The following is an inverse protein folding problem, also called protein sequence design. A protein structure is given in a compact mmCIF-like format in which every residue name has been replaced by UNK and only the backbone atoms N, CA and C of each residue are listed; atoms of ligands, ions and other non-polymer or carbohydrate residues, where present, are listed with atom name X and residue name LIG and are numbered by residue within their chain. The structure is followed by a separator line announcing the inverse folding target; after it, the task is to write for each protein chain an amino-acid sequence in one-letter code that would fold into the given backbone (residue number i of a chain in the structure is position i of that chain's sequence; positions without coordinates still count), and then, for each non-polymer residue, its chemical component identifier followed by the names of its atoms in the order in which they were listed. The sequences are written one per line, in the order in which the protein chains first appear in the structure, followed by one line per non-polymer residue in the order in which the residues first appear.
data_IF_671221164664
#
_entry.id   IF_671221164664
#
_cell.length_a   1.000
_cell.length_b   1.000
_cell.length_c   1.000
_cell.angle_alpha   90.00
_cell.angle_beta   90.00
_cell.angle_gamma   90.00
#
_symmetry.space_group_name_H-M   'P 1'
#
loop_
_entity.id
_entity.type
_entity.pdbx_description
1 polymer ?
#
# COMPACT_ATOMS: atom_id res chain seq x y z
N UNK A 1 11.68 3.46 6.51
CA UNK A 1 10.73 3.42 5.53
C UNK A 1 10.55 5.28 6.15
N UNK A 2 10.11 5.81 6.81
CA UNK A 2 9.32 6.95 6.75
C UNK A 2 10.91 7.72 6.65
N UNK A 3 12.19 8.18 7.39
CA UNK A 3 13.33 9.01 7.21
C UNK A 3 13.79 8.75 5.23
N UNK A 4 13.00 7.60 4.94
CA UNK A 4 13.34 7.78 3.31
C UNK A 4 12.14 8.30 2.50
N UNK A 5 11.22 8.10 3.38
CA UNK A 5 10.21 9.04 2.65
C UNK A 5 10.10 10.59 2.97
N UNK A 6 11.07 10.85 3.79
CA UNK A 6 11.11 12.48 3.71
C UNK A 6 12.77 13.01 3.41
N UNK A 7 12.80 12.54 3.16
CA UNK A 7 14.65 12.76 2.14
C UNK A 7 13.98 12.31 0.53
N UNK A 8 13.44 13.01 0.04
CA UNK A 8 12.63 12.85 -1.31
C UNK A 8 12.96 14.29 -2.05
N UNK A 9 12.98 14.03 -3.75
CA UNK A 9 12.84 15.33 -4.40
C UNK A 9 11.53 15.72 -4.63
N UNK A 10 10.82 15.05 -4.93
CA UNK A 10 10.02 15.91 -3.86
C UNK A 10 8.44 15.14 -2.74
N UNK A 11 8.56 15.95 -1.60
CA UNK A 11 8.26 15.72 -0.54
C UNK A 11 6.44 15.33 -0.82
N UNK A 12 6.30 14.33 0.09
CA UNK A 12 4.74 14.71 0.69
C UNK A 12 3.90 15.48 1.35
N UNK A 13 2.98 16.07 1.15
CA UNK A 13 2.22 16.97 1.98
C UNK A 13 2.21 16.15 3.60
N UNK A 14 1.37 15.24 3.35
CA UNK A 14 1.51 14.47 4.94
C UNK A 14 1.85 13.22 4.77
N UNK A 15 2.75 12.40 5.86
CA UNK A 15 2.57 10.87 5.98
C UNK A 15 1.82 10.43 7.15
N UNK A 16 0.92 9.29 6.79
CA UNK A 16 0.01 8.87 7.83
C UNK A 16 0.72 7.93 8.00
N UNK A 17 0.62 7.68 9.79
CA UNK A 17 1.32 6.48 10.06
C UNK A 17 0.42 5.61 11.15
N UNK A 18 -0.25 4.85 10.58
CA UNK A 18 -1.41 3.83 11.09
C UNK A 18 -1.20 2.82 12.00
N UNK A 19 -1.77 3.12 13.49
CA UNK A 19 -0.70 1.91 14.57
C UNK A 19 -2.45 1.49 14.79
N UNK A 20 -2.73 -0.08 14.84
CA UNK A 20 -3.52 -0.79 15.71
C UNK A 20 -3.71 -0.46 17.10
N UNK A 21 -5.05 -0.25 17.56
CA UNK A 21 -5.17 -0.56 19.38
C UNK A 21 -4.36 -1.84 19.39
N UNK A 22 -4.89 -2.84 19.07
CA UNK A 22 -4.63 -4.22 19.14
C UNK A 22 -4.45 -4.87 17.82
N UNK A 23 -3.35 -5.57 17.41
CA UNK A 23 -3.31 -6.30 16.41
C UNK A 23 -4.07 -7.73 16.57
N UNK A 24 -5.20 -7.94 15.43
CA UNK A 24 -5.84 -9.91 15.18
C UNK A 24 -4.46 -10.57 15.46
N UNK A 25 -3.37 -10.42 14.51
CA UNK A 25 -2.95 -11.18 14.47
C UNK A 25 -1.64 -11.95 15.60
N UNK A 26 -1.60 -10.63 16.49
CA UNK A 26 -0.58 -10.74 17.67
C UNK A 26 -1.08 -10.42 18.98
N UNK A 27 -0.84 -11.29 19.94
CA UNK A 27 -0.98 -10.81 21.08
C UNK A 27 -0.91 -9.54 22.10
N UNK A 28 0.39 -9.30 21.94
CA UNK A 28 0.34 -7.84 21.63
C UNK A 28 0.31 -6.95 21.50
N UNK A 29 0.00 -5.81 22.22
CA UNK A 29 -0.40 -4.94 21.72
C UNK A 29 0.66 -3.38 21.88
N UNK A 30 0.67 -2.61 21.27
CA UNK A 30 1.60 -1.65 21.32
C UNK A 30 1.27 -0.46 22.21
N UNK A 31 2.09 -0.31 23.51
CA UNK A 31 1.33 1.11 24.62
C UNK A 31 1.50 2.49 23.66
N UNK A 32 0.79 3.46 24.12
CA UNK A 32 1.07 5.33 23.49
C UNK A 32 2.80 5.84 24.16
N UNK A 33 3.32 5.15 25.19
CA UNK A 33 3.99 5.28 25.22
C UNK A 33 5.41 4.93 24.58
N UNK A 34 5.30 3.87 23.91
CA UNK A 34 5.95 2.75 23.04
C UNK A 34 6.36 3.58 21.70
N UNK A 35 5.18 4.14 21.26
CA UNK A 35 5.11 5.03 19.68
C UNK A 35 6.22 5.70 19.91
N UNK A 36 6.94 5.65 18.64
CA UNK A 36 8.15 6.72 18.16
C UNK A 36 7.09 8.25 18.11
N UNK A 37 7.91 9.05 18.59
CA UNK A 37 7.51 10.28 18.57
C UNK A 37 8.23 10.95 17.12
N UNK A 38 7.81 11.70 16.35
CA UNK A 38 8.54 12.08 15.04
C UNK A 38 7.92 13.78 14.81
N UNK A 39 9.50 14.76 15.49
CA UNK A 39 9.48 16.23 15.25
C UNK A 39 9.53 16.63 13.42
N UNK A 40 8.20 16.14 13.30
CA UNK A 40 7.64 16.58 11.58
C UNK A 40 6.62 16.81 11.40
N UNK A 41 6.16 18.23 10.96
CA UNK A 41 5.16 18.30 10.86
C UNK A 41 4.00 17.98 9.93
N UNK A 42 4.74 17.08 8.97
CA UNK A 42 3.98 16.25 7.91
C UNK A 42 3.64 15.03 8.29
N UNK A 43 4.71 14.20 9.45
CA UNK A 43 3.92 13.24 9.91
C UNK A 43 3.08 13.04 10.79
N UNK A 44 2.11 12.34 10.59
CA UNK A 44 0.48 12.36 11.99
C UNK A 44 0.42 10.76 12.04
N UNK A 45 0.86 10.40 13.50
CA UNK A 45 0.58 8.95 14.01
C UNK A 45 -0.57 9.02 14.30
N UNK A 46 -1.84 7.79 13.91
CA UNK A 46 -3.27 7.63 13.70
C UNK A 46 -3.44 6.07 14.62
N UNK A 47 -4.13 5.89 15.83
CA UNK A 47 -4.60 4.95 16.38
C UNK A 47 -5.99 4.75 15.52
N UNK A 48 -5.87 3.44 15.33
CA UNK A 48 -7.01 2.64 14.73
C UNK A 48 -7.19 1.45 14.87
N UNK A 49 -8.44 0.99 14.31
CA UNK A 49 -8.51 -0.74 14.13
C UNK A 49 -7.62 -1.16 13.23
N UNK A 50 -7.23 -2.64 13.24
CA UNK A 50 -6.14 -3.49 13.03
C UNK A 50 -7.61 -3.66 11.60
N UNK A 51 -6.87 -3.06 9.89
CA UNK A 51 -7.23 -3.93 8.99
C UNK A 51 -6.91 -4.90 8.18
N UNK A 52 -5.56 -5.69 9.34
CA UNK A 52 -4.20 -6.09 8.42
C UNK A 52 -3.57 -4.90 7.73
N UNK A 53 -2.98 -5.80 6.31
CA UNK A 53 -1.79 -5.20 5.33
C UNK A 53 -2.89 -3.84 5.37
N UNK A 54 -4.28 -3.66 5.14
CA UNK A 54 -5.14 -2.43 4.54
C UNK A 54 -4.96 -1.60 6.08
N UNK A 55 -3.96 -1.45 6.81
CA UNK A 55 -4.39 -0.73 7.93
C UNK A 55 -3.59 0.84 7.56
N UNK A 56 -2.49 0.37 6.59
CA UNK A 56 -1.41 1.70 5.91
C UNK A 56 -3.00 2.41 4.79
N UNK A 57 -3.98 2.36 4.75
CA UNK A 57 -5.23 2.89 4.38
C UNK A 57 -6.31 3.02 4.93
N UNK A 58 -6.94 2.28 5.96
CA UNK A 58 -8.37 2.48 6.40
C UNK A 58 -7.96 2.80 7.17
N UNK A 59 -6.95 3.10 8.28
CA UNK A 59 -6.26 3.91 9.65
C UNK A 59 -6.24 5.12 9.05
N UNK A 60 -6.20 5.77 8.62
CA UNK A 60 -6.40 7.04 7.79
C UNK A 60 -7.46 7.75 7.54
N UNK A 61 -8.42 6.51 6.61
CA UNK A 61 -9.03 7.23 5.67
C UNK A 61 -9.86 8.56 5.61
N UNK A 62 -10.24 8.64 6.72
CA UNK A 62 -11.20 9.67 7.27
C UNK A 62 -10.55 11.17 7.40
N UNK A 63 -9.45 10.88 7.24
CA UNK A 63 -8.20 12.04 7.25
C UNK A 63 -7.67 12.47 5.70
N UNK A 64 -8.29 11.56 4.79
CA UNK A 64 -7.36 12.07 3.64
C UNK A 64 -8.47 12.81 2.62
N UNK A 65 -7.83 13.74 2.21
CA UNK A 65 -8.18 15.34 1.39
C UNK A 65 -8.69 14.42 0.39
N UNK A 66 -10.35 14.94 -0.13
CA UNK A 66 -10.50 14.49 -1.36
C UNK A 66 -10.27 15.18 -2.75
N UNK A 67 -10.31 14.38 -3.78
CA UNK A 67 -9.62 14.61 -5.01
C UNK A 67 -7.92 14.97 -4.83
N UNK A 68 -7.14 13.96 -3.96
CA UNK A 68 -5.85 14.31 -3.45
C UNK A 68 -5.00 12.46 -3.77
N UNK A 69 -3.94 12.96 -4.06
CA UNK A 69 -3.37 11.61 -4.63
C UNK A 69 -2.81 11.11 -3.51
N UNK A 70 -3.17 9.66 -2.95
CA UNK A 70 -2.73 8.56 -1.64
C UNK A 70 -2.27 7.77 -2.08
N UNK A 71 -0.79 7.40 -1.54
CA UNK A 71 0.11 6.20 -2.11
C UNK A 71 0.69 5.81 -1.01
N UNK A 72 0.15 4.50 -1.07
CA UNK A 72 0.34 3.35 0.14
C UNK A 72 1.65 2.97 0.09
N UNK A 73 2.40 2.32 1.27
CA UNK A 73 4.09 2.61 1.16
C UNK A 73 3.61 1.11 2.50
N UNK A 74 5.00 0.14 2.40
CA UNK A 74 5.04 -0.95 3.51
C UNK A 74 5.74 -0.22 4.05
N UNK A 75 5.84 -0.61 5.48
CA UNK A 75 7.27 0.19 6.19
C UNK A 75 8.43 -0.77 6.40
N UNK A 76 8.83 -1.73 6.02
CA UNK A 76 9.51 -2.90 5.80
C UNK A 76 10.73 -2.36 4.80
N UNK A 77 10.34 -0.69 3.59
CA UNK A 77 11.38 -0.77 2.98
C UNK A 77 11.80 0.59 2.81
N UNK A 78 13.30 0.90 2.56
CA UNK A 78 13.60 1.54 1.85
C UNK A 78 13.47 2.43 0.46
N UNK A 79 12.81 3.26 0.32
CA UNK A 79 12.45 3.49 -0.86
C UNK A 79 13.30 4.29 -1.81
N UNK A 80 13.29 4.20 -2.96
CA UNK A 80 14.15 5.57 -3.86
C UNK A 80 13.97 7.22 -4.07
N UNK A 81 14.51 7.52 -4.18
CA UNK A 81 14.17 9.28 -3.86
C UNK A 81 13.43 9.93 -4.90
N UNK A 82 13.48 9.07 -6.17
CA UNK A 82 12.01 9.77 -7.10
C UNK A 82 10.84 9.04 -7.62
N UNK A 83 10.22 8.27 -6.44
CA UNK A 83 9.01 7.54 -6.25
C UNK A 83 8.50 8.50 -6.10
N UNK A 84 7.79 9.30 -5.19
CA UNK A 84 7.03 10.16 -5.04
C UNK A 84 6.53 11.09 -6.34
N UNK A 85 8.08 11.82 -6.95
CA UNK A 85 7.83 12.49 -7.83
C UNK A 85 7.37 12.08 -8.93
N UNK A 86 7.53 10.40 -9.41
CA UNK A 86 7.26 9.57 -10.10
C UNK A 86 5.41 9.78 -10.32
N UNK A 87 5.21 9.04 -9.04
CA UNK A 87 3.58 8.89 -9.01
C UNK A 87 2.95 10.37 -9.60
N UNK A 88 3.12 11.26 -8.89
CA UNK A 88 2.29 12.94 -9.19
C UNK A 88 2.73 13.54 -10.52
N UNK A 89 3.54 12.81 -11.04
CA UNK A 89 3.56 13.45 -12.96
C UNK A 89 2.79 12.81 -13.18
N UNK A 90 2.84 11.22 -13.26
CA UNK A 90 1.67 10.57 -14.07
C UNK A 90 0.34 10.81 -13.28
N UNK A 91 0.17 10.90 -12.18
CA UNK A 91 -1.12 11.31 -11.28
C UNK A 91 -1.48 12.64 -12.08
N UNK A 92 -0.64 13.48 -12.26
CA UNK A 92 -0.95 15.14 -12.99
C UNK A 92 -1.34 14.89 -14.04
N UNK A 93 -1.34 13.98 -14.76
CA UNK A 93 -1.63 13.83 -16.51
C UNK A 93 -2.72 12.88 -16.75
N UNK A 94 -2.51 12.17 -16.18
CA UNK A 94 -4.43 10.98 -15.50
C UNK A 94 -4.52 10.66 -14.86
N UNK A 95 -5.54 11.58 -14.06
CA UNK A 95 -6.19 11.03 -12.37
C UNK A 95 -6.73 10.54 -11.92
N UNK A 96 -7.57 10.19 -13.10
CA UNK A 96 -8.80 8.65 -13.12
C UNK A 96 -7.84 7.56 -13.23
N UNK A 97 -6.77 7.30 -12.81
CA UNK A 97 -6.27 5.98 -12.99
C UNK A 97 -5.32 5.90 -11.58
N UNK A 98 -5.57 4.33 -11.32
CA UNK A 98 -4.47 4.42 -10.30
C UNK A 98 -3.10 4.07 -11.08
N UNK A 99 -2.25 3.76 -10.36
CA UNK A 99 -0.65 3.61 -10.43
C UNK A 99 0.03 2.42 -9.57
N UNK A 100 0.76 1.74 -10.19
CA UNK A 100 2.07 0.92 -9.26
C UNK A 100 3.10 0.62 -9.91
N UNK A 101 4.41 0.76 -9.16
CA UNK A 101 5.57 0.46 -10.16
C UNK A 101 5.47 -0.79 -10.97
N UNK A 102 4.94 -2.49 -10.10
CA UNK A 102 4.51 -3.43 -10.27
C UNK A 102 3.16 -3.52 -10.50
N UNK A 103 2.63 -4.09 -11.57
CA UNK A 103 1.59 -5.38 -11.19
C UNK A 103 1.00 -6.37 -11.99
N UNK A 104 0.87 -6.86 -11.12
CA UNK A 104 0.30 -8.58 -11.23
C UNK A 104 -0.90 -8.95 -12.34
N UNK A 105 -0.55 -9.26 -13.49
CA UNK A 105 -1.64 -9.56 -14.23
C UNK A 105 -2.62 -10.94 -13.63
N UNK A 106 -4.14 -10.43 -13.35
CA UNK A 106 -4.65 -11.47 -12.77
C UNK A 106 -6.04 -11.29 -13.84
N UNK A 107 -6.29 -12.51 -14.60
CA UNK A 107 -7.29 -12.65 -15.93
C UNK A 107 -7.92 -10.93 -16.06
N UNK A 108 -8.73 -10.55 -15.83
CA UNK A 108 -9.22 -9.39 -15.88
C UNK A 108 -9.07 -7.93 -15.85
N UNK A 109 -8.21 -8.12 -14.62
CA UNK A 109 -7.90 -7.17 -13.98
C UNK A 109 -6.34 -6.93 -13.53
N UNK A 110 -5.83 -5.68 -13.07
CA UNK A 110 -4.21 -5.91 -12.71
C UNK A 110 -3.92 -5.42 -10.52
N UNK A 111 -3.34 -6.76 -10.34
CA UNK A 111 -3.15 -5.86 -8.83
C UNK A 111 -1.67 -5.28 -8.68
N UNK A 112 -2.16 -3.88 -8.44
CA UNK A 112 -1.08 -2.65 -7.54
C UNK A 112 -0.36 -3.62 -6.63
N UNK A 113 0.85 -3.21 -6.63
CA UNK A 113 1.63 -3.95 -4.98
C UNK A 113 1.63 -2.35 -3.69
N UNK A 114 1.70 -2.62 -3.02
CA UNK A 114 1.42 -1.85 -1.62
C UNK A 114 3.16 -1.50 -1.17
N UNK A 115 3.72 -2.68 -1.92
CA UNK A 115 4.86 -2.91 -1.32
C UNK A 115 6.08 -2.32 -2.18
N UNK A 116 5.34 -1.87 -3.45
CA UNK A 116 6.36 -1.45 -4.59
C UNK A 116 6.08 0.20 -4.78
N UNK A 117 4.98 0.66 -3.93
CA UNK A 117 3.79 2.00 -3.74
C UNK A 117 2.72 1.88 -4.99
N UNK A 118 1.79 1.92 -4.30
CA UNK A 118 -0.08 1.92 -4.68
C UNK A 118 -0.44 3.17 -4.55
N UNK A 119 -0.73 4.15 -6.30
CA UNK A 119 -0.86 5.59 -6.03
C UNK A 119 -2.45 5.51 -7.00
N UNK A 120 -3.49 5.88 -5.95
CA UNK A 120 -4.84 6.05 -5.73
C UNK A 120 -5.31 7.62 -5.87
N UNK A 121 -5.89 8.20 -6.52
CA UNK A 121 -6.91 9.68 -6.37
C UNK A 121 -8.13 8.98 -5.25
N UNK A 122 -8.07 9.68 -4.23
CA UNK A 122 -9.07 9.37 -2.99
C UNK A 122 -10.16 9.91 -3.43
N UNK A 123 -10.85 10.26 -4.98
CA UNK A 123 -12.78 10.27 -5.25
C UNK A 123 -12.41 8.65 -5.24
N UNK A 124 -11.91 7.65 -5.60
CA UNK A 124 -12.13 6.56 -6.09
C UNK A 124 -12.16 5.36 -4.60
N UNK A 125 -11.73 5.81 -3.54
CA UNK A 125 -11.72 5.65 -2.25
C UNK A 125 -13.24 5.44 -1.55
N UNK A 126 -14.07 5.70 -1.91
CA UNK A 126 -15.01 6.30 -1.73
C UNK A 126 -16.01 4.93 -1.10
N UNK A 127 -16.80 4.41 -0.13
CA UNK A 127 -17.37 3.46 -0.05
C UNK A 127 -16.16 2.19 0.26
N UNK A 128 -15.49 2.08 -0.16
CA UNK A 128 -13.78 1.34 0.43
C UNK A 128 -14.18 0.64 1.50
N UNK A 129 -14.62 1.68 2.71
CA UNK A 129 -15.22 0.92 3.92
C UNK A 129 -16.12 -0.23 4.02
N UNK A 130 -16.75 -0.07 3.54
CA UNK A 130 -18.00 -0.70 3.58
C UNK A 130 -17.98 -1.64 2.55
N UNK A 131 -17.09 -1.96 1.98
CA UNK A 131 -16.25 -2.40 1.08
C UNK A 131 -15.85 -3.71 1.67
N UNK A 132 -14.82 -3.22 2.58
CA UNK A 132 -13.80 -3.80 3.45
C UNK A 132 -15.07 -4.47 4.70
N UNK A 133 -15.93 -4.00 4.91
CA UNK A 133 -16.67 -4.57 6.47
C UNK A 133 -17.83 -5.66 5.64
N UNK A 134 -18.02 -5.75 4.35
CA UNK A 134 -19.03 -6.54 3.89
C UNK A 134 -18.49 -7.62 3.50
N UNK A 135 -17.22 -7.22 2.83
CA UNK A 135 -16.61 -8.52 1.54
C UNK A 135 -15.40 -9.27 2.49
N UNK A 136 -14.75 -8.02 2.90
CA UNK A 136 -13.31 -8.75 3.87
C UNK A 136 -12.90 -9.21 5.10
N UNK A 137 -13.90 -7.98 5.76
CA UNK A 137 -13.35 -8.21 7.44
C UNK A 137 -13.53 -10.09 7.74
N UNK A 138 -14.29 -10.29 7.35
CA UNK A 138 -14.71 -11.59 8.48
C UNK A 138 -14.27 -13.04 7.38
N UNK A 139 -13.41 -12.45 6.37
CA UNK A 139 -12.65 -13.31 5.35
C UNK A 139 -10.85 -13.35 6.09
N UNK A 140 -10.63 -14.63 6.64
CA UNK A 140 -10.03 -14.61 7.11
C UNK A 140 -8.65 -14.59 6.33
N UNK A 141 -8.83 -15.16 4.79
CA UNK A 141 -8.06 -14.88 3.65
C UNK A 141 -7.57 -13.84 3.23
N UNK A 142 -8.92 -13.21 2.75
CA UNK A 142 -9.06 -11.83 2.03
C UNK A 142 -7.73 -10.69 3.17
N UNK A 143 -8.36 -10.89 3.96
CA UNK A 143 -8.07 -10.24 5.41
C UNK A 143 -6.29 -9.51 5.34
N UNK A 144 -5.43 -10.24 4.73
CA UNK A 144 -4.12 -10.31 4.50
C UNK A 144 -3.33 -10.15 3.38
N UNK A 145 -4.26 -10.09 1.92
CA UNK A 145 -4.12 -9.66 0.57
C UNK A 145 -4.82 -8.36 0.00
N UNK A 146 -4.41 -7.08 1.22
CA UNK A 146 -5.06 -6.23 0.83
C UNK A 146 -4.77 -5.37 -0.44
N UNK A 147 -3.85 -5.62 -1.59
CA UNK A 147 -3.43 -5.52 -2.92
C UNK A 147 -4.43 -5.58 -3.41
N UNK A 148 -4.58 -7.43 -3.42
CA UNK A 148 -5.45 -8.13 -4.68
C UNK A 148 -7.31 -7.42 -4.06
N UNK A 149 -7.91 -7.17 -2.79
CA UNK A 149 -9.41 -7.01 -2.76
C UNK A 149 -9.28 -5.35 -2.93
N UNK A 150 -8.02 -4.08 -2.62
CA UNK A 150 -8.06 -3.18 -3.04
C UNK A 150 -8.55 -2.79 -4.56
N UNK A 151 -7.27 -3.92 -5.83
CA UNK A 151 -7.28 -3.47 -6.53
C UNK A 151 -8.66 -3.79 -7.55
N UNK A 152 -9.43 -4.91 -6.71
CA UNK A 152 -11.09 -5.88 -7.12
C UNK A 152 -11.82 -4.57 -6.99
N UNK A 153 -11.76 -3.97 -5.72
CA UNK A 153 -12.57 -2.45 -5.48
C UNK A 153 -12.35 -1.31 -6.70
N UNK A 154 -11.45 -0.97 -6.76
CA UNK A 154 -10.81 -0.19 -7.89
C UNK A 154 -11.43 -0.73 -9.05
N UNK A 155 -11.09 -2.17 -9.47
CA UNK A 155 -11.66 -2.34 -11.15
C UNK A 155 -12.84 -2.49 -11.11
N UNK A 156 -13.95 -3.23 -9.94
CA UNK A 156 -15.08 -3.66 -10.59
C UNK A 156 -15.99 -2.60 -10.28
N UNK A 157 -15.83 -2.01 -9.08
CA UNK A 157 -16.65 -1.02 -8.12
C UNK A 157 -16.63 0.67 -9.12
N UNK A 158 -15.15 0.76 -9.08
CA UNK A 158 -14.77 2.27 -9.37
C UNK A 158 -14.40 2.43 -11.10
N UNK A 159 -14.57 1.20 -12.06
CA UNK A 159 -13.91 1.41 -12.98
C UNK A 159 -12.82 2.03 -13.15
N UNK A 160 -11.75 1.97 -12.37
CA UNK A 160 -10.46 2.60 -12.58
C UNK A 160 -9.62 1.41 -12.89
N UNK A 161 -8.85 1.91 -13.89
CA UNK A 161 -7.28 0.90 -14.10
C UNK A 161 -6.33 1.39 -13.39
N UNK A 162 -5.86 0.24 -13.11
CA UNK A 162 -4.33 0.35 -12.37
C UNK A 162 -2.97 -0.11 -13.65
N UNK A 163 -2.34 0.77 -13.80
CA UNK A 163 -1.14 1.02 -14.54
C UNK A 163 -0.23 0.59 -14.06
N UNK A 164 0.72 0.01 -14.52
CA UNK A 164 2.21 -0.46 -14.46
C UNK A 164 3.00 0.75 -14.69
N UNK A 165 3.98 1.37 -13.84
CA UNK A 165 4.91 2.06 -13.77
C UNK A 165 6.76 1.77 -14.32
N UNK A 166 6.73 -0.04 -14.19
CA UNK A 166 7.26 -0.90 -14.87
C UNK A 166 8.89 0.65 -15.34
N UNK A 167 8.28 0.20 -16.98
CA UNK A 167 9.11 0.99 -17.92
C UNK A 167 9.22 2.43 -17.37
N UNK A 168 9.16 3.13 -16.51
CA UNK A 168 9.21 4.48 -16.30
C UNK A 168 10.99 4.44 -15.03
N UNK A 169 10.66 2.92 -14.28
CA UNK A 169 11.99 2.91 -13.65
C UNK A 169 13.35 3.34 -14.36
N UNK A 170 14.08 3.40 -13.60
CA UNK A 170 15.84 4.03 -13.75
C UNK A 170 16.27 2.74 -13.76
N UNK A 171 17.31 2.83 -15.24
CA UNK A 171 17.88 1.84 -15.88
C UNK A 171 19.16 1.94 -15.11
N UNK A 172 19.90 0.55 -14.72
CA UNK A 172 21.40 0.29 -14.36
C UNK A 172 22.36 0.10 -15.95
N UNK A 173 23.38 0.39 -15.55
CA UNK A 173 24.20 0.67 -17.00
C UNK A 173 24.52 -0.79 -17.62
N UNK A 174 23.82 -1.59 -17.34
CA UNK A 174 23.16 -3.13 -17.96
C UNK A 174 22.00 -2.87 -18.67
N UNK A 175 21.04 -2.06 -17.92
CA UNK A 175 20.05 -2.23 -19.03
C UNK A 175 18.92 -2.71 -18.16
N UNK A 176 19.27 -3.00 -16.98
CA UNK A 176 17.91 -3.38 -15.78
C UNK A 176 17.52 -2.74 -15.38
N UNK A 177 16.10 -2.93 -14.59
CA UNK A 177 15.20 -1.78 -14.03
C UNK A 177 15.94 -1.60 -12.38
N UNK A 178 15.92 -0.40 -12.22
CA UNK A 178 16.66 -0.33 -10.60
C UNK A 178 15.15 -0.58 -10.15
N UNK A 179 15.50 -1.42 -9.16
CA UNK A 179 14.61 -1.53 -7.88
C UNK A 179 13.67 -0.27 -7.35
N UNK A 180 12.50 -0.17 -6.92
CA UNK A 180 11.92 1.27 -6.39
C UNK A 180 12.40 1.66 -4.90
N UNK A 181 13.05 0.27 -4.07
CA UNK A 181 13.34 0.57 -3.25
C UNK A 181 14.95 0.06 -3.52
N UNK A 182 15.31 1.14 -2.20
CA UNK A 182 17.29 0.31 -1.73
C UNK A 182 17.29 -0.92 -1.05
N UNK A 183 16.50 -1.07 -0.50
CA UNK A 183 16.52 -2.09 0.66
C UNK A 183 15.44 -2.92 1.32
N UNK A 184 14.91 -3.90 1.39
CA UNK A 184 14.08 -4.41 1.97
C UNK A 184 14.56 -4.63 3.51
N UNK A 185 13.69 -4.45 4.43
CA UNK A 185 14.24 -4.12 5.98
C UNK A 185 13.95 -5.53 6.76
N UNK A 186 12.89 -5.66 6.76
CA UNK A 186 12.44 -7.11 7.56
C UNK A 186 11.75 -8.07 6.78
N UNK A 187 12.57 -9.51 6.95
CA UNK A 187 11.14 -10.29 6.02
C UNK A 187 10.05 -10.50 6.88
N UNK A 188 9.31 -10.70 5.66
CA UNK A 188 7.85 -10.28 6.34
C UNK A 188 6.98 -11.16 7.23
N UNK A 189 6.36 -10.21 8.46
CA UNK A 189 5.75 -11.25 9.51
C UNK A 189 4.83 -12.34 9.01
N UNK A 190 4.65 -12.61 7.68
CA UNK A 190 3.69 -13.67 6.92
C UNK A 190 4.56 -14.74 7.00
N UNK A 191 5.67 -14.71 6.71
CA UNK A 191 6.61 -15.94 6.77
C UNK A 191 6.70 -17.12 8.23
N UNK A 192 7.40 -15.67 9.62
CA UNK A 192 7.14 -16.58 10.82
C UNK A 192 5.99 -16.31 11.61
N UNK A 193 4.73 -15.60 10.74
CA UNK A 193 3.62 -15.77 12.02
C UNK A 193 2.62 -16.92 11.46
N UNK A 194 2.58 -17.03 9.74
CA UNK A 194 1.88 -18.63 9.45
C UNK A 194 2.58 -19.56 9.30
N UNK A 195 3.73 -19.21 8.92
CA UNK A 195 4.72 -20.51 8.00
C UNK A 195 4.91 -20.79 6.89
N UNK A 196 4.20 -19.87 5.84
CA UNK A 196 3.69 -19.86 4.51
C UNK A 196 5.12 -18.99 3.86
N UNK A 197 5.52 -19.59 2.67
CA UNK A 197 6.72 -19.07 2.51
C UNK A 197 6.20 -17.95 1.25
N UNK A 198 6.64 -16.52 0.48
CA UNK A 198 5.95 -15.69 -0.05
C UNK A 198 5.38 -16.44 -1.39
N UNK A 199 6.35 -17.46 -1.89
CA UNK A 199 5.97 -18.27 -2.99
C UNK A 199 4.32 -18.84 -2.61
N UNK A 200 4.19 -19.49 -1.75
CA UNK A 200 2.54 -19.83 -1.21
C UNK A 200 1.55 -19.10 -0.80
N UNK A 201 1.92 -17.83 -0.46
CA UNK A 201 0.87 -16.84 0.00
C UNK A 201 0.94 -15.98 -1.93
N UNK A 202 1.86 -15.92 -2.41
CA UNK A 202 1.46 -15.69 -3.90
C UNK A 202 0.09 -16.21 -4.63
N UNK A 203 0.14 -17.44 -4.23
CA UNK A 203 -0.32 -18.64 -5.18
C UNK A 203 -1.58 -19.03 -4.34
N UNK A 204 -1.80 -18.91 -3.30
CA UNK A 204 -2.89 -18.89 -2.51
C UNK A 204 -3.73 -17.60 -2.74
N UNK A 205 -3.31 -16.25 -3.01
CA UNK A 205 -3.90 -15.27 -3.29
C UNK A 205 -4.27 -15.26 -4.45
N UNK A 206 -3.67 -15.75 -5.56
CA UNK A 206 -4.38 -15.60 -7.21
C UNK A 206 -5.24 -16.89 -6.78
N UNK A 207 -5.29 -17.94 -6.45
CA UNK A 207 -6.17 -18.83 -6.11
C UNK A 207 -7.29 -18.27 -6.07
N UNK A 208 -7.51 -17.47 -4.87
CA UNK A 208 -8.67 -16.65 -3.71
C UNK A 208 -9.05 -16.27 -4.85
N UNK A 209 -8.80 -15.33 -5.57
CA UNK A 209 -8.89 -13.90 -6.87
C UNK A 209 -10.14 -14.71 -8.48
N UNK A 210 -9.77 -15.92 -7.98
CA UNK A 210 -10.28 -17.48 -8.82
C UNK A 210 -12.10 -17.45 -8.87
N UNK A 211 -11.79 -17.90 -7.64
CA UNK A 211 -13.03 -18.05 -6.71
C UNK A 211 -14.27 -16.73 -6.97
#
# INVERSE_FOLDING_TARGET
SIKSLLNRSKKPDKIFINIPFKYRRFKETIKDDEIPKFDNSIVEITRCEDYGPATKLLGSLDKLEKNSLVILFDDDHVYENYMVEKFSYFYSKAPNNAYSFYVHPLRKFGIGQGADGFAINTNFLNGIKDFYNKVVKDYKELFLYDDLWISYFLYFFKKNKILSLENHLKKDKDGKFSPIYKKHIVASGLVETYGESLIEAVKKRDQIAIE
#
